data_IF_411660448262
#
_entry.id   IF_411660448262
#
_cell.length_a   1.000
_cell.length_b   1.000
_cell.length_c   1.000
_cell.angle_alpha   90.00
_cell.angle_beta   90.00
_cell.angle_gamma   90.00
#
_symmetry.space_group_name_H-M   'P 1'
#
loop_
_entity.id
_entity.type
_entity.pdbx_description
1 polymer ?
#
# COMPACT_ATOMS: atom_id res chain seq x y z
N UNK A 1 16.39 31.95 47.79
CA UNK A 1 16.17 31.92 46.64
C UNK A 1 17.50 32.73 46.06
N UNK A 2 17.75 31.22 45.58
CA UNK A 2 18.53 31.35 44.15
C UNK A 2 18.26 31.00 42.79
N UNK A 3 18.09 31.14 41.89
CA UNK A 3 17.49 30.20 40.65
C UNK A 3 18.63 29.39 40.05
N UNK A 4 17.52 28.36 39.10
CA UNK A 4 17.93 27.58 37.97
C UNK A 4 19.10 27.25 37.58
N UNK A 5 19.68 25.60 37.50
CA UNK A 5 20.67 25.06 36.86
C UNK A 5 19.50 23.99 36.46
N UNK A 6 19.06 24.31 35.57
CA UNK A 6 18.40 23.17 34.67
C UNK A 6 20.12 22.71 33.41
N UNK A 7 20.25 21.66 33.95
CA UNK A 7 21.14 20.90 33.07
C UNK A 7 20.35 20.82 31.72
N UNK A 8 21.41 21.86 31.07
CA UNK A 8 21.31 21.61 29.42
C UNK A 8 21.77 19.80 29.12
N UNK A 9 21.02 19.23 27.93
CA UNK A 9 20.87 17.76 27.72
C UNK A 9 22.59 17.79 27.05
N UNK A 10 23.21 16.97 27.22
CA UNK A 10 24.82 16.74 26.16
C UNK A 10 24.43 17.05 24.58
N UNK A 11 25.60 17.82 23.73
CA UNK A 11 25.07 17.50 22.70
C UNK A 11 25.18 16.45 22.20
N UNK A 12 25.35 15.19 22.56
CA UNK A 12 24.85 14.21 21.53
C UNK A 12 23.83 13.60 21.44
N UNK A 13 23.01 14.29 21.93
CA UNK A 13 21.68 13.79 22.34
C UNK A 13 20.79 14.41 21.44
N UNK A 14 21.31 15.93 21.66
CA UNK A 14 20.48 17.14 20.60
C UNK A 14 21.15 16.57 19.00
N UNK A 15 21.96 15.96 18.73
CA UNK A 15 22.34 15.55 17.69
C UNK A 15 21.78 14.36 16.70
N UNK A 16 21.65 13.42 18.04
CA UNK A 16 20.80 12.13 17.63
C UNK A 16 19.72 12.07 17.17
N UNK A 17 18.68 13.05 18.00
CA UNK A 17 17.70 13.60 18.00
C UNK A 17 17.46 14.08 16.37
N UNK A 18 18.50 15.28 15.91
CA UNK A 18 18.01 15.78 15.04
C UNK A 18 18.55 14.82 13.62
N UNK A 19 19.40 13.76 13.83
CA UNK A 19 19.98 12.85 12.36
C UNK A 19 18.48 12.06 12.91
N UNK A 20 17.83 12.06 13.78
CA UNK A 20 16.56 10.78 13.96
C UNK A 20 15.44 11.26 12.70
N UNK A 21 15.16 12.58 12.97
CA UNK A 21 14.03 13.56 12.69
C UNK A 21 14.51 13.84 10.92
N UNK A 22 15.95 14.17 10.62
CA UNK A 22 16.35 13.90 9.42
C UNK A 22 16.22 12.61 8.62
N UNK A 23 16.63 11.52 9.03
CA UNK A 23 16.23 10.28 8.57
C UNK A 23 14.78 9.75 8.49
N UNK A 24 14.01 10.41 9.47
CA UNK A 24 12.43 10.57 9.23
C UNK A 24 12.02 11.35 8.02
N UNK A 25 12.80 12.53 8.34
CA UNK A 25 12.23 13.42 6.76
C UNK A 25 12.54 12.55 5.01
N UNK A 26 13.53 12.09 5.02
CA UNK A 26 13.84 11.35 3.66
C UNK A 26 13.30 10.65 3.51
N UNK A 27 12.60 9.99 3.96
CA UNK A 27 12.18 8.53 3.63
C UNK A 27 10.04 8.75 3.45
N UNK A 28 10.27 9.53 2.67
CA UNK A 28 8.63 9.94 2.08
C UNK A 28 8.34 9.05 0.75
N UNK A 29 8.66 7.95 0.99
CA UNK A 29 8.47 6.61 -0.21
C UNK A 29 6.90 6.67 -0.46
N UNK A 30 6.83 7.27 -1.92
CA UNK A 30 5.76 8.07 -2.56
C UNK A 30 4.61 6.15 -2.58
N UNK A 31 3.64 5.98 -2.37
CA UNK A 31 3.03 4.88 -2.56
C UNK A 31 3.15 4.29 -3.71
N UNK A 32 3.23 4.54 -4.72
CA UNK A 32 3.47 4.65 -6.72
C UNK A 32 5.36 3.73 -6.60
N UNK A 33 5.88 4.01 -5.78
CA UNK A 33 7.33 4.00 -5.84
C UNK A 33 7.26 2.64 -6.36
N UNK A 34 7.68 1.47 -7.01
CA UNK A 34 7.50 -0.04 -7.28
C UNK A 34 9.25 -0.83 -6.34
N UNK A 35 8.68 -1.01 -5.19
CA UNK A 35 9.98 -1.45 -4.48
C UNK A 35 9.77 -2.77 -3.78
N UNK A 36 8.59 -3.75 -4.04
CA UNK A 36 8.47 -4.46 -3.79
C UNK A 36 8.86 -6.02 -4.78
N UNK A 37 9.26 -6.98 -4.71
CA UNK A 37 9.71 -8.36 -5.33
C UNK A 37 8.39 -8.85 -5.24
N UNK A 38 8.00 -9.83 -6.13
CA UNK A 38 7.14 -11.13 -5.86
C UNK A 38 7.26 -11.85 -4.27
N UNK A 39 8.46 -12.32 -4.07
CA UNK A 39 8.45 -12.25 -2.92
C UNK A 39 8.20 -12.15 -1.30
N UNK A 40 8.62 -10.84 -1.87
CA UNK A 40 8.35 -9.86 -0.41
C UNK A 40 6.67 -9.90 0.00
N UNK A 41 6.05 -9.74 -1.65
CA UNK A 41 4.61 -9.08 -2.00
C UNK A 41 3.72 -10.35 -1.33
N UNK A 42 4.53 -11.44 -1.60
CA UNK A 42 4.06 -13.16 -1.18
C UNK A 42 4.01 -13.15 0.47
N UNK A 43 5.09 -12.79 0.87
CA UNK A 43 4.82 -12.62 2.30
C UNK A 43 4.12 -11.64 2.80
N UNK A 44 4.15 -10.41 2.90
CA UNK A 44 3.24 -9.19 3.05
C UNK A 44 1.70 -9.48 3.04
N UNK A 45 1.27 -10.48 1.84
CA UNK A 45 -0.07 -11.00 1.52
C UNK A 45 -0.28 -11.84 2.12
N UNK A 46 0.79 -12.68 2.28
CA UNK A 46 0.46 -14.80 3.20
C UNK A 46 -0.27 -15.40 2.51
N UNK A 47 0.25 -14.62 0.69
CA UNK A 47 -0.32 -15.75 -0.56
C UNK A 47 0.70 -16.06 -1.50
N UNK A 48 0.77 -16.85 -1.73
CA UNK A 48 1.82 -18.32 -2.39
C UNK A 48 1.93 -17.07 -4.19
N UNK A 49 3.04 -16.93 -4.13
CA UNK A 49 3.64 -16.09 -5.43
C UNK A 49 2.55 -16.72 -6.83
N UNK A 50 2.47 -17.88 -7.17
CA UNK A 50 1.56 -18.38 -8.14
C UNK A 50 0.37 -17.79 -8.27
N UNK A 51 -0.64 -17.23 -6.98
CA UNK A 51 -1.67 -16.84 -7.07
C UNK A 51 -1.64 -14.98 -7.00
N UNK A 52 -0.78 -14.78 -6.61
CA UNK A 52 -0.41 -13.42 -7.26
C UNK A 52 0.00 -13.17 -8.42
N UNK A 53 0.80 -14.16 -9.31
CA UNK A 53 0.69 -14.22 -10.64
C UNK A 53 -0.37 -14.02 -11.73
N UNK A 54 -1.20 -15.13 -10.90
CA UNK A 54 -2.90 -15.33 -11.50
C UNK A 54 -3.54 -13.81 -11.63
N UNK A 55 -3.03 -13.31 -10.46
CA UNK A 55 -4.17 -12.30 -10.38
C UNK A 55 -3.12 -10.98 -11.34
N UNK A 56 -2.17 -11.17 -11.56
CA UNK A 56 -1.35 -10.32 -12.55
C UNK A 56 -2.62 -10.58 -13.93
N UNK A 57 -2.24 -11.81 -14.09
CA UNK A 57 -2.25 -12.55 -16.13
C UNK A 57 -4.16 -12.32 -15.48
N UNK A 58 -5.07 -12.10 -15.22
CA UNK A 58 -6.01 -11.67 -14.97
C UNK A 58 -6.66 -9.97 -15.29
N UNK A 59 -5.07 -9.04 -15.11
CA UNK A 59 -5.43 -7.55 -15.25
C UNK A 59 -5.68 -7.24 -13.99
N UNK A 60 -5.80 -7.99 -12.82
CA UNK A 60 -6.42 -7.34 -11.99
C UNK A 60 -5.29 -5.98 -11.13
N UNK A 61 -4.08 -6.49 -11.26
CA UNK A 61 -2.80 -5.72 -10.41
C UNK A 61 -1.78 -5.45 -12.11
N UNK A 62 -1.63 -4.44 -12.22
CA UNK A 62 -0.67 -4.47 -12.86
C UNK A 62 1.25 -3.50 -12.79
N UNK A 63 1.76 -4.68 -12.35
CA UNK A 63 3.21 -4.33 -11.52
C UNK A 63 4.27 -3.61 -12.85
N UNK A 64 4.65 -2.79 -12.07
CA UNK A 64 5.99 -2.12 -13.22
C UNK A 64 7.02 -3.29 -13.25
N UNK A 65 7.42 -3.39 -14.88
CA UNK A 65 8.36 -4.22 -14.95
C UNK A 65 10.00 -3.03 -14.95
N UNK A 66 11.06 -3.61 -14.70
CA UNK A 66 12.52 -3.12 -14.39
C UNK A 66 12.86 -3.45 -15.87
N UNK A 67 13.82 -2.51 -16.39
CA UNK A 67 15.35 -3.28 -17.38
C UNK A 67 14.94 -4.44 -17.66
N UNK A 68 15.47 -5.24 -16.52
CA UNK A 68 15.58 -6.68 -16.90
C UNK A 68 14.35 -7.41 -16.51
N UNK A 69 13.20 -7.19 -16.71
CA UNK A 69 12.13 -7.70 -17.18
C UNK A 69 11.12 -8.36 -15.95
N UNK A 70 12.05 -7.67 -14.48
CA UNK A 70 11.57 -8.22 -13.29
C UNK A 70 10.53 -7.16 -12.20
N UNK A 71 9.58 -7.99 -12.04
CA UNK A 71 8.31 -7.12 -11.53
C UNK A 71 8.59 -6.77 -10.11
N UNK A 72 7.94 -5.53 -10.06
CA UNK A 72 8.13 -4.55 -8.91
C UNK A 72 6.77 -4.22 -9.19
N UNK A 73 6.20 -4.15 -7.45
CA UNK A 73 4.94 -3.94 -7.09
C UNK A 73 5.22 -2.72 -6.42
N UNK A 74 4.30 -1.48 -6.25
CA UNK A 74 4.07 -0.35 -5.61
C UNK A 74 3.01 -0.71 -4.14
N UNK A 75 3.42 0.12 -3.42
CA UNK A 75 2.72 0.20 -1.74
C UNK A 75 1.02 0.12 -2.74
N UNK A 76 0.75 0.66 -3.48
CA UNK A 76 -0.99 0.82 -4.11
C UNK A 76 -0.82 -0.80 -5.04
N UNK A 77 0.03 -1.74 -5.13
CA UNK A 77 -0.60 -2.65 -5.81
C UNK A 77 -0.92 -3.99 -4.61
N UNK A 78 0.33 -3.69 -3.66
CA UNK A 78 -0.17 -4.29 -2.29
C UNK A 78 -1.46 -4.09 -2.00
N UNK A 79 -1.86 -2.74 -1.46
CA UNK A 79 -3.23 -2.37 -0.90
C UNK A 79 -4.45 -3.22 -1.95
N UNK A 80 -3.96 -2.82 -2.99
CA UNK A 80 -5.41 -3.57 -4.33
C UNK A 80 -5.39 -5.16 -4.18
N UNK A 81 -4.31 -5.95 -4.67
CA UNK A 81 -4.22 -6.90 -3.60
C UNK A 81 -5.27 -7.45 -2.55
N UNK A 82 -4.59 -6.71 -1.19
CA UNK A 82 -5.44 -7.01 -0.37
C UNK A 82 -7.08 -6.67 -0.67
N UNK A 83 -7.49 -5.78 -0.91
CA UNK A 83 -8.86 -5.54 -1.19
C UNK A 83 -9.40 -6.85 -2.31
N UNK A 84 -8.02 -7.46 -3.07
CA UNK A 84 -8.96 -8.49 -3.66
C UNK A 84 -9.70 -9.63 -2.83
N UNK A 85 -8.31 -9.74 -1.77
CA UNK A 85 -8.15 -10.92 -0.76
C UNK A 85 -9.59 -11.13 -0.24
N UNK A 86 -9.62 -9.91 0.49
CA UNK A 86 -10.79 -9.40 0.93
C UNK A 86 -12.54 -10.00 0.77
N UNK A 87 -12.55 -9.23 -0.95
CA UNK A 87 -13.56 -9.30 -1.70
C UNK A 87 -13.90 -11.30 -2.04
N UNK A 88 -12.66 -11.96 -1.83
CA UNK A 88 -12.70 -13.11 -2.65
C UNK A 88 -13.13 -13.87 -1.44
N UNK A 89 -12.23 -13.62 -0.06
CA UNK A 89 -12.53 -14.56 1.49
C UNK A 89 -13.41 -13.88 1.89
N UNK A 90 -14.08 -12.73 2.17
CA UNK A 90 -15.17 -12.52 2.92
C UNK A 90 -16.48 -12.42 1.76
N UNK A 91 -16.82 -11.73 0.82
CA UNK A 91 -18.05 -11.61 0.04
C UNK A 91 -18.04 -12.85 -0.86
N UNK A 92 -17.25 -13.76 -0.87
CA UNK A 92 -17.25 -15.48 -1.43
C UNK A 92 -17.63 -14.37 -3.35
N UNK A 93 -16.96 -13.56 -3.55
CA UNK A 93 -16.82 -12.48 -4.87
C UNK A 93 -15.82 -13.77 -5.81
N UNK A 94 -15.98 -14.42 -6.96
CA UNK A 94 -14.93 -15.16 -7.88
C UNK A 94 -13.95 -13.40 -8.68
N UNK A 95 -13.23 -13.82 -9.01
CA UNK A 95 -12.46 -13.29 -9.15
C UNK A 95 -13.01 -12.49 -10.67
N UNK A 96 -13.56 -12.58 -11.53
CA UNK A 96 -14.32 -11.67 -12.74
C UNK A 96 -15.45 -10.91 -12.06
N UNK A 97 -15.76 -11.27 -10.93
CA UNK A 97 -16.63 -9.94 -10.16
C UNK A 97 -16.21 -8.95 -9.22
N UNK A 98 -14.97 -9.68 -8.89
CA UNK A 98 -13.73 -8.57 -7.84
C UNK A 98 -13.33 -7.57 -8.99
N UNK A 99 -13.26 -7.77 -10.32
CA UNK A 99 -13.05 -6.85 -11.83
C UNK A 99 -13.84 -6.09 -11.15
N UNK A 100 -15.06 -6.27 -11.67
CA UNK A 100 -16.49 -5.43 -11.91
C UNK A 100 -16.48 -4.36 -10.60
N UNK A 101 -16.07 -5.00 -9.56
CA UNK A 101 -16.63 -4.15 -8.48
C UNK A 101 -15.63 -2.94 -7.55
N UNK A 102 -14.49 -3.19 -8.38
CA UNK A 102 -13.41 -2.67 -8.22
C UNK A 102 -13.62 -1.29 -9.71
N UNK A 103 -13.68 -1.69 -10.75
CA UNK A 103 -14.31 -0.75 -11.62
C UNK A 103 -15.81 0.02 -11.18
N UNK A 104 -16.57 -0.33 -10.69
CA UNK A 104 -17.57 0.21 -10.16
C UNK A 104 -17.27 0.97 -8.66
N UNK A 105 -16.66 0.78 -7.74
CA UNK A 105 -16.03 1.40 -6.68
C UNK A 105 -15.35 3.05 -7.61
N UNK A 106 -14.79 2.74 -8.39
CA UNK A 106 -13.70 3.50 -9.35
C UNK A 106 -14.41 4.83 -9.43
N UNK A 107 -15.30 4.56 -10.31
CA UNK A 107 -16.81 5.08 -11.21
C UNK A 107 -17.22 5.96 -10.23
N UNK A 108 -17.67 4.83 -8.93
CA UNK A 108 -18.34 5.95 -7.29
C UNK A 108 -17.65 6.90 -7.02
N UNK A 109 -16.71 6.54 -6.55
CA UNK A 109 -15.18 7.83 -6.20
C UNK A 109 -14.95 9.04 -7.07
N UNK A 110 -15.00 8.59 -8.36
CA UNK A 110 -14.12 9.78 -9.43
C UNK A 110 -15.60 10.63 -9.60
N UNK A 111 -17.25 9.59 -9.34
CA UNK A 111 -18.50 10.74 -9.41
C UNK A 111 -19.02 11.22 -7.99
N UNK A 112 -18.13 11.11 -7.12
CA UNK A 112 -18.48 11.79 -5.76
C UNK A 112 -19.63 11.22 -5.10
N UNK A 113 -19.79 10.00 -5.45
CA UNK A 113 -20.71 8.77 -5.02
C UNK A 113 -20.22 8.34 -3.61
N UNK A 114 -20.96 7.49 -2.70
CA UNK A 114 -20.90 6.73 -1.77
C UNK A 114 -20.52 5.82 -1.89
N UNK A 115 -19.89 4.46 -2.15
CA UNK A 115 -19.90 3.47 -2.17
C UNK A 115 -21.03 2.85 -1.15
N UNK A 116 -21.75 1.74 -1.18
CA UNK A 116 -22.67 0.34 -0.47
C UNK A 116 -21.98 0.49 0.76
N UNK A 117 -22.87 0.25 1.59
CA UNK A 117 -22.17 0.31 3.31
C UNK A 117 -21.65 -0.89 3.28
N UNK A 118 -21.71 -1.83 2.75
CA UNK A 118 -21.10 -3.10 2.50
C UNK A 118 -19.24 -3.19 2.00
N UNK A 119 -19.19 -2.27 1.77
CA UNK A 119 -17.92 -2.19 0.96
C UNK A 119 -17.28 -0.86 1.16
N UNK A 120 -17.96 0.01 2.41
CA UNK A 120 -17.08 1.45 2.92
C UNK A 120 -15.67 1.38 3.01
N UNK A 121 -15.73 0.17 3.76
CA UNK A 121 -14.29 -0.50 4.28
C UNK A 121 -12.81 -0.57 3.13
N UNK A 122 -13.82 -0.42 1.80
CA UNK A 122 -12.74 -0.56 0.51
C UNK A 122 -12.07 0.31 0.40
N UNK A 123 -10.65 1.03 0.49
CA UNK A 123 -10.45 2.47 0.34
C UNK A 123 -10.20 2.35 -1.42
N UNK A 124 -10.74 3.35 -2.23
CA UNK A 124 -10.78 3.00 -3.47
C UNK A 124 -10.13 4.20 -3.80
N UNK A 125 -9.39 5.51 -3.15
CA UNK A 125 -8.50 6.61 -3.62
C UNK A 125 -6.80 5.83 -4.27
N UNK A 126 -7.44 4.61 -3.71
CA UNK A 126 -5.67 3.97 -3.91
C UNK A 126 -5.53 3.02 -5.08
N UNK A 127 -6.94 2.78 -5.63
CA UNK A 127 -6.78 1.97 -6.49
C UNK A 127 -6.44 2.56 -7.81
N UNK A 128 -5.25 3.05 -8.65
CA UNK A 128 -5.19 3.08 -9.86
C UNK A 128 -5.29 1.85 -10.68
N UNK A 129 -6.61 2.25 -11.33
CA UNK A 129 -6.59 0.54 -12.34
C UNK A 129 -5.92 1.39 -13.38
#
# INVERSE_FOLDING_TARGET
MPPGREARPPLEDRMATAVKREVRREVNISLDKPIYTISVASEILETHPRTLMMYEHLGLVVPKRTSTNRRRFSQRDIMKLQTIQKLTRQHSVNLAGVRYILRLLKLLHENQLAAPTELRDIDVSQLDV
#
